data_IF_587764325239
#
_entry.id   IF_587764325239
#
_cell.length_a   1.000
_cell.length_b   1.000
_cell.length_c   1.000
_cell.angle_alpha   90.00
_cell.angle_beta   90.00
_cell.angle_gamma   90.00
#
_symmetry.space_group_name_H-M   'P 1'
#
loop_
_entity.id
_entity.type
_entity.pdbx_description
1 polymer ?
#
# COMPACT_ATOMS: atom_id res chain seq x y z
N UNK A 1 8.90 -8.96 7.54
CA UNK A 1 8.00 -8.48 6.22
C UNK A 1 8.01 -7.18 5.34
N UNK A 2 9.04 -7.38 4.26
CA UNK A 2 9.05 -6.41 3.42
C UNK A 2 7.81 -6.66 2.77
N UNK A 3 7.30 -5.10 2.51
CA UNK A 3 6.47 -4.98 0.89
C UNK A 3 7.42 -3.91 0.07
N UNK A 4 8.56 -4.70 -1.09
CA UNK A 4 8.63 -4.55 -2.15
C UNK A 4 7.43 -3.73 -2.86
N UNK A 5 7.66 -2.13 -2.82
CA UNK A 5 6.92 -1.26 -3.61
C UNK A 5 5.93 -0.95 -3.42
N UNK A 6 5.64 -0.05 -2.28
CA UNK A 6 4.77 1.01 -2.06
C UNK A 6 4.95 2.07 -2.98
N UNK A 7 5.25 2.39 -3.94
CA UNK A 7 5.36 2.39 -5.80
C UNK A 7 4.75 1.79 -6.65
N UNK A 8 3.86 2.53 -7.41
CA UNK A 8 3.39 2.54 -8.53
C UNK A 8 2.52 1.49 -8.88
N UNK A 9 1.03 1.51 -8.60
CA UNK A 9 0.05 1.13 -9.42
C UNK A 9 -0.30 2.37 -10.18
N UNK A 10 -1.21 2.28 -10.95
CA UNK A 10 -1.79 3.21 -11.67
C UNK A 10 -2.30 4.33 -10.65
N UNK A 11 -1.79 5.71 -10.54
CA UNK A 11 -2.03 6.49 -9.54
C UNK A 11 -3.74 6.64 -9.07
N UNK A 12 -4.55 6.32 -10.43
CA UNK A 12 -6.02 6.69 -10.68
C UNK A 12 -6.34 5.90 -9.47
N UNK A 13 -5.90 4.68 -9.57
CA UNK A 13 -6.70 3.62 -8.72
C UNK A 13 -6.48 3.71 -7.64
N UNK A 14 -5.23 4.06 -7.26
CA UNK A 14 -5.13 4.02 -5.72
C UNK A 14 -5.54 5.39 -5.20
N UNK A 15 -5.81 6.19 -6.05
CA UNK A 15 -6.16 7.34 -5.49
C UNK A 15 -7.42 7.16 -4.85
N UNK A 16 -8.34 6.59 -6.05
CA UNK A 16 -9.87 6.11 -5.90
C UNK A 16 -10.10 5.72 -4.80
N UNK A 17 -9.21 4.56 -4.50
CA UNK A 17 -9.19 3.44 -3.21
C UNK A 17 -8.80 4.09 -2.15
N UNK A 18 -7.92 5.23 -2.06
CA UNK A 18 -7.63 5.66 -1.13
C UNK A 18 -8.42 7.11 -0.29
N UNK A 19 -9.28 7.94 -1.58
CA UNK A 19 -10.16 9.10 -1.52
C UNK A 19 -11.34 8.06 -0.91
N UNK A 20 -11.41 7.21 -1.75
CA UNK A 20 -13.29 6.95 -1.64
C UNK A 20 -12.94 6.36 0.13
N UNK A 21 -11.92 5.54 0.18
CA UNK A 21 -11.75 4.11 0.93
C UNK A 21 -12.61 2.60 0.72
N UNK A 22 -12.16 2.90 -0.27
CA UNK A 22 -13.27 1.29 -0.72
C UNK A 22 -12.49 0.69 -1.81
N UNK A 23 -12.50 -0.83 -2.00
CA UNK A 23 -12.06 -1.14 -3.37
C UNK A 23 -10.83 -2.73 -2.89
N UNK A 24 -10.17 -2.79 -3.79
CA UNK A 24 -9.13 -4.05 -3.49
C UNK A 24 -7.74 -3.83 -4.53
N UNK A 25 -7.09 -4.31 -3.54
CA UNK A 25 -5.82 -3.69 -3.69
C UNK A 25 -4.81 -4.91 -4.06
N UNK A 26 -4.48 -5.83 -5.19
CA UNK A 26 -3.01 -6.70 -4.96
C UNK A 26 -2.06 -6.38 -4.64
N UNK A 27 -1.41 -7.63 -3.93
CA UNK A 27 -0.18 -6.86 -3.13
C UNK A 27 0.82 -8.42 -3.32
N UNK A 28 2.37 -8.27 -3.26
CA UNK A 28 3.09 -9.37 -2.65
C UNK A 28 3.74 -9.21 -1.78
N UNK A 29 3.95 -10.26 -0.62
CA UNK A 29 4.29 -10.17 0.72
C UNK A 29 5.34 -11.17 0.34
N UNK A 30 6.74 -10.63 0.65
CA UNK A 30 7.74 -11.97 0.85
C UNK A 30 8.14 -12.11 2.41
N UNK A 31 7.71 -13.58 2.65
CA UNK A 31 8.41 -14.37 3.80
C UNK A 31 9.41 -14.88 3.69
N UNK A 32 10.65 -15.04 4.55
CA UNK A 32 11.50 -15.90 4.99
C UNK A 32 11.38 -17.02 5.18
N UNK A 33 11.59 -18.33 5.09
CA UNK A 33 11.18 -19.40 5.61
C UNK A 33 11.04 -19.45 6.91
N UNK A 34 11.96 -18.87 7.88
CA UNK A 34 11.88 -18.75 9.02
C UNK A 34 10.35 -17.98 9.65
N UNK A 35 9.93 -16.97 9.29
CA UNK A 35 8.94 -16.38 9.48
C UNK A 35 7.69 -16.77 8.91
N UNK A 36 7.41 -17.93 8.13
CA UNK A 36 6.58 -18.69 7.40
C UNK A 36 5.90 -19.53 8.18
N UNK A 37 4.64 -18.63 8.09
CA UNK A 37 3.54 -19.90 9.43
C UNK A 37 3.59 -21.21 9.06
N UNK A 38 3.97 -22.40 10.24
CA UNK A 38 4.29 -23.59 9.81
C UNK A 38 2.68 -24.44 9.04
N UNK A 39 1.69 -23.93 9.32
CA UNK A 39 0.23 -24.18 8.74
C UNK A 39 0.65 -24.09 7.20
N UNK A 40 1.05 -22.57 6.51
CA UNK A 40 1.62 -22.37 5.13
C UNK A 40 2.56 -23.03 4.86
N UNK A 41 3.80 -24.07 5.40
CA UNK A 41 4.73 -24.80 4.42
C UNK A 41 4.11 -26.14 3.79
N UNK A 42 3.55 -25.77 2.58
CA UNK A 42 3.26 -26.74 1.74
C UNK A 42 4.59 -27.37 0.89
N UNK A 43 4.46 -28.41 0.38
CA UNK A 43 5.47 -29.58 -0.66
C UNK A 43 5.65 -28.94 -1.24
N UNK A 44 4.88 -28.10 -1.71
CA UNK A 44 4.33 -27.79 -3.42
C UNK A 44 4.65 -26.17 -3.93
N UNK A 45 5.08 -25.45 -2.92
CA UNK A 45 5.25 -24.60 -2.33
C UNK A 45 6.80 -24.03 -3.04
N UNK A 46 6.57 -22.93 -4.48
CA UNK A 46 7.75 -22.44 -5.26
C UNK A 46 8.30 -21.41 -4.47
N UNK A 47 9.44 -21.47 -4.00
CA UNK A 47 10.34 -20.30 -3.87
C UNK A 47 11.04 -19.25 -4.64
N UNK A 48 10.66 -18.39 -4.25
CA UNK A 48 11.36 -16.93 -5.48
C UNK A 48 12.64 -16.82 -5.08
N UNK A 49 13.85 -16.43 -6.06
CA UNK A 49 14.92 -16.21 -6.19
C UNK A 49 14.87 -14.50 -6.34
N UNK A 50 14.15 -14.06 -5.54
CA UNK A 50 14.67 -12.77 -5.35
C UNK A 50 15.50 -11.85 -4.20
N UNK A 51 16.93 -11.78 -4.76
CA UNK A 51 18.10 -11.81 -3.82
C UNK A 51 19.22 -13.09 -3.62
N UNK A 52 19.72 -13.26 -3.64
CA UNK A 52 20.33 -14.51 -2.90
C UNK A 52 19.90 -14.81 -1.40
N UNK A 53 18.64 -14.71 -0.69
CA UNK A 53 17.77 -15.06 0.17
C UNK A 53 16.85 -16.20 -0.38
N UNK A 54 16.80 -17.31 -0.23
CA UNK A 54 15.22 -18.11 -0.22
C UNK A 54 14.06 -17.24 0.39
N UNK A 55 13.18 -16.95 -0.29
CA UNK A 55 11.81 -16.37 0.17
C UNK A 55 10.63 -17.08 -0.38
N UNK A 56 9.73 -16.55 0.10
CA UNK A 56 8.19 -17.03 -0.17
C UNK A 56 7.36 -16.35 -0.26
N UNK A 57 7.18 -16.02 -2.00
CA UNK A 57 6.20 -15.23 -2.18
C UNK A 57 5.16 -15.25 -2.19
N UNK A 58 4.22 -14.30 -0.73
CA UNK A 58 2.58 -14.81 -0.72
C UNK A 58 1.77 -12.98 -1.59
N UNK A 59 0.71 -13.91 -2.46
CA UNK A 59 0.24 -12.93 -2.62
C UNK A 59 -0.72 -12.54 -1.93
N UNK A 60 -1.15 -11.48 -1.79
CA UNK A 60 -2.01 -10.53 -0.97
C UNK A 60 -2.97 -9.32 -1.44
N UNK A 61 -4.18 -9.31 -1.25
CA UNK A 61 -5.48 -9.05 -1.56
C UNK A 61 -5.87 -7.67 -0.55
N UNK A 62 -5.41 -6.71 -0.35
CA UNK A 62 -6.31 -5.40 0.17
C UNK A 62 -7.62 -5.26 0.22
N UNK A 63 -8.32 -5.20 0.88
CA UNK A 63 -9.66 -4.84 0.79
C UNK A 63 -10.21 -3.83 1.29
N UNK A 64 -10.41 -2.49 1.01
CA UNK A 64 -10.83 -1.56 1.87
C UNK A 64 -12.42 -1.40 1.55
N UNK A 65 -12.86 -0.70 3.29
CA UNK A 65 -14.27 -0.84 3.02
C UNK A 65 -14.34 0.52 4.03
N UNK A 66 -15.80 0.97 3.68
CA UNK A 66 -15.79 2.17 4.96
C UNK A 66 -16.89 1.71 5.82
N UNK A 67 -17.66 0.86 5.47
CA UNK A 67 -18.56 0.05 6.76
C UNK A 67 -17.86 -0.84 7.64
N UNK A 68 -18.61 -0.96 9.07
CA UNK A 68 -18.53 -1.85 10.20
C UNK A 68 -18.63 -3.22 10.11
N UNK A 69 -19.73 -3.39 9.47
CA UNK A 69 -20.55 -4.42 8.78
C UNK A 69 -19.50 -5.30 7.84
N UNK A 70 -19.13 -4.67 6.74
CA UNK A 70 -18.46 -5.09 5.77
C UNK A 70 -17.06 -5.42 6.09
N UNK A 71 -16.75 -4.41 7.36
CA UNK A 71 -15.19 -5.22 8.00
C UNK A 71 -15.15 -6.80 8.55
N UNK A 72 -16.57 -7.37 8.55
CA UNK A 72 -17.02 -8.42 9.01
C UNK A 72 -17.57 -9.38 8.07
N UNK A 73 -17.30 -9.13 6.99
CA UNK A 73 -18.26 -10.20 6.14
C UNK A 73 -17.37 -11.17 5.96
N UNK A 74 -15.72 -11.25 6.11
CA UNK A 74 -15.12 -11.94 5.65
C UNK A 74 -15.25 -13.06 6.55
N UNK A 75 -15.80 -12.63 7.95
CA UNK A 75 -15.80 -14.18 9.26
C UNK A 75 -16.94 -14.56 8.44
N UNK A 76 -18.46 -14.06 8.16
CA UNK A 76 -19.69 -14.74 8.38
C UNK A 76 -20.14 -15.31 6.80
N UNK A 77 -18.88 -14.69 5.92
CA UNK A 77 -19.37 -15.40 4.67
C UNK A 77 -18.73 -16.10 3.59
N UNK A 78 -18.64 -16.98 2.55
CA UNK A 78 -17.71 -17.42 2.15
C UNK A 78 -17.71 -16.06 1.01
N UNK A 79 -16.68 -16.84 0.69
CA UNK A 79 -15.97 -15.65 -0.23
C UNK A 79 -15.59 -16.56 -1.77
N UNK A 80 -15.72 -16.24 -3.48
CA UNK A 80 -15.17 -16.52 -4.60
C UNK A 80 -14.54 -15.53 -5.71
N UNK A 81 -13.81 -15.83 -5.85
CA UNK A 81 -12.51 -15.25 -7.20
C UNK A 81 -13.39 -15.49 -8.47
N UNK A 82 -12.68 -14.49 -9.52
CA UNK A 82 -12.53 -14.16 -11.18
C UNK A 82 -11.35 -14.31 -11.25
N UNK A 83 -11.07 -14.53 -12.42
CA UNK A 83 -9.43 -14.57 -12.76
C UNK A 83 -9.24 -14.57 -14.42
N UNK A 84 -9.92 -13.84 -15.46
CA UNK A 84 -9.70 -13.76 -16.77
C UNK A 84 -9.08 -13.25 -17.42
N UNK A 85 -8.44 -14.07 -18.45
CA UNK A 85 -7.52 -12.57 -19.41
C UNK A 85 -8.43 -12.14 -20.30
N UNK A 86 -8.27 -11.01 -20.89
CA UNK A 86 -8.80 -10.53 -22.09
C UNK A 86 -7.99 -9.38 -22.77
N UNK A 87 -7.96 -9.86 -24.02
CA UNK A 87 -7.32 -8.80 -25.12
C UNK A 87 -8.86 -7.73 -25.88
N UNK A 88 -8.72 -6.91 -25.41
CA UNK A 88 -9.24 -5.84 -26.11
C UNK A 88 -8.34 -4.49 -26.42
N UNK A 89 -8.64 -3.92 -28.08
CA UNK A 89 -7.95 -3.36 -28.59
C UNK A 89 -6.36 -3.78 -28.75
N UNK A 90 -6.16 -5.08 -29.42
CA UNK A 90 -5.21 -5.56 -28.81
C UNK A 90 -4.31 -5.68 -28.03
N UNK A 91 -5.28 -4.90 -26.86
CA UNK A 91 -3.78 -4.76 -25.45
C UNK A 91 -4.86 -5.87 -24.24
N UNK A 92 -3.81 -6.52 -24.19
CA UNK A 92 -4.20 -7.68 -23.10
C UNK A 92 -4.01 -7.15 -21.61
N UNK A 93 -5.76 -7.53 -20.92
CA UNK A 93 -5.05 -7.47 -19.21
C UNK A 93 -5.57 -9.04 -18.67
N UNK A 94 -5.59 -8.54 -17.45
CA UNK A 94 -6.21 -9.47 -16.38
C UNK A 94 -7.22 -9.26 -15.53
N UNK A 95 -8.10 -9.55 -15.74
CA UNK A 95 -9.31 -8.87 -15.06
C UNK A 95 -9.55 -10.35 -13.49
N UNK A 96 -9.28 -9.56 -12.08
CA UNK A 96 -9.64 -9.97 -11.31
C UNK A 96 -10.80 -9.85 -10.13
N UNK A 97 -11.96 -10.37 -10.16
CA UNK A 97 -13.03 -10.18 -9.28
C UNK A 97 -12.28 -11.27 -8.15
N UNK A 98 -13.03 -10.44 -6.82
CA UNK A 98 -13.19 -10.96 -5.23
C UNK A 98 -14.76 -10.61 -5.35
N UNK A 99 -15.67 -11.75 -4.52
CA UNK A 99 -16.67 -11.55 -4.13
C UNK A 99 -17.05 -12.02 -3.11
N UNK A 100 -17.91 -11.55 -2.08
CA UNK A 100 -18.68 -12.17 -0.78
C UNK A 100 -20.17 -12.31 -1.16
N UNK A 101 -20.30 -13.66 -1.05
CA UNK A 101 -21.83 -13.97 -1.93
C UNK A 101 -22.67 -13.77 -0.99
N UNK A 102 -22.51 -13.95 0.49
CA UNK A 102 -23.70 -13.81 1.45
C UNK A 102 -24.40 -12.12 1.37
N UNK A 103 -23.84 -11.25 0.89
CA UNK A 103 -24.89 -10.06 1.39
C UNK A 103 -25.75 -10.46 0.17
N UNK A 104 -26.98 -10.84 0.44
CA UNK A 104 -28.38 -10.64 -0.91
C UNK A 104 -29.10 -9.83 -0.49
N UNK A 105 -29.47 -8.66 -1.41
CA UNK A 105 -29.49 -8.85 -3.15
C UNK A 105 -28.33 -8.66 -3.70
N UNK A 106 -27.71 -7.63 -3.19
CA UNK A 106 -26.45 -7.07 -3.38
C UNK A 106 -25.17 -7.35 -3.05
N UNK A 107 -24.37 -8.85 -3.38
CA UNK A 107 -22.99 -9.15 -2.69
C UNK A 107 -21.98 -8.16 -3.00
N UNK A 108 -21.22 -7.72 -2.32
CA UNK A 108 -19.75 -7.23 -2.22
C UNK A 108 -19.10 -7.72 -3.27
N UNK A 109 -19.06 -6.60 -4.36
CA UNK A 109 -18.02 -7.28 -5.31
C UNK A 109 -17.24 -5.79 -5.64
N UNK A 110 -15.57 -6.54 -5.59
CA UNK A 110 -14.41 -5.22 -6.01
C UNK A 110 -13.80 -6.19 -7.11
N UNK A 111 -13.10 -4.81 -8.15
CA UNK A 111 -12.46 -5.57 -9.14
C UNK A 111 -10.89 -5.23 -9.02
N UNK A 112 -10.11 -5.68 -9.43
CA UNK A 112 -8.82 -4.96 -9.78
C UNK A 112 -8.21 -5.27 -11.23
N UNK A 113 -7.99 -4.45 -12.37
CA UNK A 113 -7.25 -4.96 -13.27
C UNK A 113 -5.99 -4.74 -13.47
N UNK A 114 -5.33 -5.71 -13.74
CA UNK A 114 -3.90 -6.39 -13.54
C UNK A 114 -3.45 -6.07 -15.18
N UNK A 115 -2.22 -5.40 -15.45
CA UNK A 115 -1.44 -4.62 -16.31
C UNK A 115 -0.14 -5.78 -16.83
N UNK A 116 -0.21 -6.38 -17.56
CA UNK A 116 0.95 -7.58 -17.62
C UNK A 116 2.03 -6.86 -17.99
N UNK A 117 2.24 -6.02 -18.32
CA UNK A 117 3.41 -5.02 -18.67
C UNK A 117 4.26 -4.87 -17.73
N UNK A 118 3.08 -4.13 -16.19
CA UNK A 118 3.59 -3.81 -15.18
C UNK A 118 4.42 -4.95 -14.27
N UNK A 119 5.44 -4.01 -13.46
CA UNK A 119 6.71 -5.22 -12.84
C UNK A 119 5.91 -6.09 -11.73
N UNK A 120 4.95 -4.94 -10.78
CA UNK A 120 4.44 -4.97 -9.88
C UNK A 120 3.17 -6.17 -10.24
N UNK A 121 2.79 -5.81 -11.26
CA UNK A 121 1.68 -6.90 -11.67
C UNK A 121 2.11 -8.16 -12.19
N UNK A 122 2.73 -8.39 -12.79
CA UNK A 122 3.83 -9.03 -12.86
C UNK A 122 4.26 -10.29 -11.90
N UNK A 123 4.78 -9.76 -10.63
CA UNK A 123 5.05 -9.87 -9.70
C UNK A 123 3.73 -10.68 -8.87
N UNK A 124 2.83 -9.83 -8.86
CA UNK A 124 1.35 -10.24 -7.88
C UNK A 124 1.19 -11.48 -8.66
N UNK A 125 0.75 -11.88 -10.39
CA UNK A 125 0.32 -12.68 -11.00
C UNK A 125 1.28 -13.84 -10.82
N UNK A 126 2.71 -14.10 -10.91
CA UNK A 126 3.79 -14.96 -10.33
C UNK A 126 3.61 -15.35 -8.89
N UNK A 127 3.27 -14.56 -7.99
CA UNK A 127 3.03 -14.97 -6.66
C UNK A 127 1.55 -15.86 -7.00
N UNK A 128 0.25 -15.47 -7.67
CA UNK A 128 -0.97 -16.26 -7.55
C UNK A 128 -0.73 -17.19 -8.23
N UNK A 129 0.36 -17.58 -9.05
CA UNK A 129 0.52 -19.05 -9.77
C UNK A 129 1.32 -19.59 -9.02
N UNK A 130 2.35 -19.65 -7.99
CA UNK A 130 3.24 -19.94 -7.19
C UNK A 130 2.47 -20.60 -6.05
N UNK A 131 1.81 -19.63 -5.65
CA UNK A 131 1.64 -19.62 -4.13
C UNK A 131 0.58 -20.48 -4.21
N UNK A 132 0.60 -21.84 -2.78
CA UNK A 132 -0.73 -22.64 -3.13
C UNK A 132 -2.04 -21.71 -1.87
N UNK A 133 -1.40 -20.66 -1.27
CA UNK A 133 -2.09 -19.51 -0.18
C UNK A 133 -2.33 -18.43 -1.32
N UNK A 134 -3.33 -17.92 -0.65
CA UNK A 134 -3.73 -16.48 -0.99
C UNK A 134 -3.99 -15.18 0.67
N UNK A 135 -3.34 -14.51 0.67
CA UNK A 135 -3.49 -13.39 1.84
C UNK A 135 -4.88 -12.39 1.89
N UNK A 136 -5.53 -12.74 3.03
CA UNK A 136 -7.01 -11.17 2.01
C UNK A 136 -6.64 -10.40 3.55
N UNK A 137 -6.08 -8.96 3.87
CA UNK A 137 -6.33 -8.55 4.58
C UNK A 137 -7.20 -7.18 4.72
N UNK A 138 -7.92 -7.03 5.57
CA UNK A 138 -9.23 -6.25 5.78
C UNK A 138 -8.95 -5.15 6.05
N UNK A 139 -9.42 -3.63 5.40
CA UNK A 139 -8.87 -2.37 5.87
C UNK A 139 -10.35 -1.65 5.98
N UNK A 140 -10.60 -1.26 7.37
CA UNK A 140 -11.96 -0.61 7.37
C UNK A 140 -11.48 0.76 7.14
N UNK A 141 -12.12 2.03 6.57
CA UNK A 141 -11.69 3.63 6.82
C UNK A 141 -9.50 3.58 6.60
N UNK A 142 -9.30 2.37 5.96
CA UNK A 142 -7.75 2.58 5.90
C UNK A 142 -7.18 2.07 6.86
N UNK A 143 -7.97 1.57 8.09
CA UNK A 143 -7.21 0.85 9.38
C UNK A 143 -7.12 -0.28 9.33
N UNK A 144 -6.26 -1.23 9.72
CA UNK A 144 -6.11 -2.40 9.45
C UNK A 144 -6.93 -3.90 10.32
N UNK A 145 -7.66 -4.59 10.26
CA UNK A 145 -8.72 -4.53 10.96
C UNK A 145 -8.23 -6.50 11.30
N UNK A 146 -8.53 -7.30 10.12
CA UNK A 146 -7.95 -8.75 10.54
C UNK A 146 -7.29 -8.77 9.27
N UNK A 147 -6.32 -10.11 9.01
CA UNK A 147 -5.31 -11.14 8.26
C UNK A 147 -6.52 -12.28 8.02
N UNK A 148 -6.91 -12.80 6.65
CA UNK A 148 -6.83 -14.05 6.68
C UNK A 148 -6.46 -14.42 5.61
N UNK A 149 -6.55 -15.98 5.76
CA UNK A 149 -6.26 -16.70 4.24
C UNK A 149 -7.01 -17.69 3.74
N UNK A 150 -7.12 -17.96 2.62
CA UNK A 150 -7.46 -18.99 1.97
C UNK A 150 -6.63 -20.00 0.88
N UNK A 151 -6.88 -21.10 0.82
CA UNK A 151 -6.08 -22.19 -0.38
C UNK A 151 -6.65 -21.41 -1.88
N UNK A 152 -5.53 -20.90 -2.71
CA UNK A 152 -5.48 -20.27 -3.79
C UNK A 152 -6.11 -20.98 -4.89
N UNK A 153 -7.35 -20.61 -5.24
CA UNK A 153 -8.62 -21.20 -6.05
C UNK A 153 -7.74 -20.64 -7.86
N UNK A 154 -6.92 -19.22 -7.40
CA UNK A 154 -6.98 -19.07 -9.11
C UNK A 154 -5.43 -19.98 -9.26
N UNK A 155 -5.12 -20.49 -8.56
CA UNK A 155 -3.74 -20.48 -8.79
C UNK A 155 -3.18 -21.01 -10.34
N UNK A 156 -4.06 -22.24 -10.60
CA UNK A 156 -4.01 -23.04 -12.29
C UNK A 156 -4.61 -21.82 -13.09
N UNK A 157 -5.14 -21.01 -13.04
CA UNK A 157 -5.30 -20.37 -14.01
C UNK A 157 -4.34 -18.98 -14.07
N UNK A 158 -3.89 -18.52 -12.61
CA UNK A 158 -2.41 -17.62 -13.04
C UNK A 158 -1.52 -18.13 -13.62
N UNK A 159 -0.90 -19.32 -13.49
CA UNK A 159 -0.12 -20.18 -14.18
C UNK A 159 -0.52 -19.92 -15.37
N UNK A 160 -1.70 -20.36 -15.75
CA UNK A 160 -2.19 -20.24 -17.49
C UNK A 160 -1.94 -18.72 -18.00
N UNK A 161 -2.55 -17.77 -17.60
CA UNK A 161 -2.20 -16.45 -17.72
C UNK A 161 -0.44 -15.90 -17.80
N UNK A 162 0.22 -16.14 -16.45
CA UNK A 162 1.37 -16.12 -16.71
C UNK A 162 2.35 -16.46 -17.61
N UNK A 163 2.67 -17.47 -18.52
CA UNK A 163 2.63 -18.27 -19.26
C UNK A 163 2.87 -17.43 -20.08
N UNK A 164 1.57 -16.91 -20.76
CA UNK A 164 0.99 -15.87 -21.99
C UNK A 164 1.79 -14.36 -21.61
N UNK A 165 1.79 -13.81 -20.36
CA UNK A 165 3.02 -12.81 -20.33
C UNK A 165 3.87 -12.47 -20.77
N UNK A 166 4.36 -13.40 -20.29
CA UNK A 166 6.00 -13.88 -20.77
C UNK A 166 5.74 -14.16 -22.28
N UNK A 167 4.93 -13.71 -23.03
CA UNK A 167 5.05 -13.79 -24.99
C UNK A 167 4.43 -12.22 -25.23
N UNK A 168 3.34 -11.64 -24.00
CA UNK A 168 2.81 -10.06 -24.36
C UNK A 168 4.40 -9.11 -24.74
N UNK A 169 4.42 -8.63 -25.90
CA UNK A 169 4.98 -7.42 -26.09
C UNK A 169 4.43 -6.11 -24.87
N UNK A 170 5.58 -5.24 -24.64
CA UNK A 170 5.16 -4.39 -23.43
C UNK A 170 4.14 -3.27 -24.13
N UNK A 171 3.23 -3.00 -23.32
CA UNK A 171 2.06 -2.28 -23.90
C UNK A 171 2.22 -0.56 -22.89
N UNK A 172 1.65 -0.03 -23.80
CA UNK A 172 1.94 1.48 -23.42
C UNK A 172 0.67 1.81 -22.11
N UNK A 173 0.86 2.28 -21.47
CA UNK A 173 0.00 2.77 -20.08
C UNK A 173 -1.37 3.46 -20.58
N UNK A 174 -1.46 4.29 -21.97
CA UNK A 174 -2.10 4.69 -22.37
C UNK A 174 -3.32 3.66 -23.09
N UNK A 175 -3.03 2.43 -23.73
CA UNK A 175 -3.37 1.63 -24.32
C UNK A 175 -4.21 0.59 -23.36
N UNK A 176 -3.49 0.74 -22.15
CA UNK A 176 -4.11 -0.05 -21.13
C UNK A 176 -5.06 0.53 -20.56
N UNK A 177 -5.31 1.66 -20.37
CA UNK A 177 -6.48 2.46 -19.76
C UNK A 177 -7.69 2.72 -20.56
N UNK A 178 -7.46 2.82 -22.02
CA UNK A 178 -8.00 2.88 -22.58
C UNK A 178 -8.87 1.50 -22.89
N UNK A 179 -8.15 -0.08 -22.82
CA UNK A 179 -8.75 -1.38 -22.55
C UNK A 179 -9.17 -1.31 -21.40
N UNK A 180 -9.11 -0.93 -20.32
CA UNK A 180 -9.75 -0.84 -19.31
C UNK A 180 -10.78 -0.44 -19.08
N UNK A 181 -10.88 0.94 -19.70
CA UNK A 181 -12.43 1.72 -19.79
C UNK A 181 -13.04 1.28 -20.98
N UNK A 182 -12.83 0.39 -21.81
CA UNK A 182 -13.54 -0.59 -22.75
C UNK A 182 -14.22 -1.63 -21.98
N UNK A 183 -13.57 -1.80 -21.36
CA UNK A 183 -14.09 -3.41 -20.64
C UNK A 183 -14.90 -2.77 -19.25
N UNK A 184 -14.73 -1.97 -19.27
CA UNK A 184 -15.81 -1.35 -17.75
C UNK A 184 -17.10 -0.73 -18.50
N UNK A 185 -16.95 -0.40 -19.81
CA UNK A 185 -17.97 0.20 -20.17
C UNK A 185 -18.68 -1.10 -21.17
N UNK A 186 -18.34 -1.90 -20.81
CA UNK A 186 -18.84 -3.70 -21.83
C UNK A 186 -19.44 -4.40 -20.84
N UNK A 187 -19.04 -4.42 -19.68
CA UNK A 187 -19.33 -5.32 -18.59
C UNK A 187 -20.10 -4.58 -17.37
N UNK A 188 -21.20 -4.29 -17.16
CA UNK A 188 -21.73 -4.49 -16.09
C UNK A 188 -21.06 -5.56 -14.62
N UNK A 189 -21.00 -4.91 -13.49
CA UNK A 189 -20.36 -5.66 -12.89
C UNK A 189 -21.29 -6.53 -11.55
N UNK A 190 -22.06 -7.34 -12.30
CA UNK A 190 -23.43 -7.75 -11.64
C UNK A 190 -22.44 -9.46 -11.29
N UNK A 191 -22.99 -9.76 -10.50
CA UNK A 191 -22.60 -11.09 -10.34
C UNK A 191 -22.61 -12.22 -11.18
N UNK A 192 -23.57 -12.17 -11.51
CA UNK A 192 -24.16 -13.28 -12.42
C UNK A 192 -23.38 -13.35 -13.97
N UNK A 193 -22.60 -12.26 -14.55
CA UNK A 193 -21.82 -12.42 -15.26
C UNK A 193 -20.59 -12.86 -15.32
N UNK A 194 -19.73 -13.15 -14.41
CA UNK A 194 -18.87 -14.27 -14.32
C UNK A 194 -18.96 -15.53 -14.06
N UNK A 195 -18.09 -16.35 -14.46
CA UNK A 195 -16.97 -17.61 -14.25
C UNK A 195 -16.44 -17.35 -12.95
N UNK A 196 -17.28 -17.74 -11.66
CA UNK A 196 -16.54 -18.05 -10.08
C UNK A 196 -16.16 -19.07 -10.30
N UNK A 197 -15.08 -19.30 -9.21
CA UNK A 197 -14.96 -20.32 -8.35
C UNK A 197 -15.86 -20.97 -7.33
N UNK A 198 -15.78 -22.12 -6.79
CA UNK A 198 -16.42 -22.33 -5.87
C UNK A 198 -16.53 -21.66 -4.70
N UNK A 199 -17.27 -21.41 -3.81
CA UNK A 199 -17.12 -20.58 -2.53
C UNK A 199 -17.08 -20.94 -1.14
N UNK A 200 -15.77 -20.30 -0.82
CA UNK A 200 -14.91 -20.88 -0.28
C UNK A 200 -14.72 -19.87 1.41
N UNK A 201 -14.42 -20.63 2.42
CA UNK A 201 -14.08 -20.35 3.77
C UNK A 201 -12.74 -19.38 4.20
N UNK A 202 -12.74 -18.50 4.17
CA UNK A 202 -11.26 -18.24 4.57
C UNK A 202 -11.05 -18.25 5.84
N UNK A 203 -9.85 -18.69 6.29
CA UNK A 203 -9.71 -18.86 7.41
C UNK A 203 -8.59 -18.03 8.48
N UNK A 204 -8.85 -17.83 9.64
CA UNK A 204 -8.26 -16.49 10.31
C UNK A 204 -7.02 -16.53 10.53
N UNK A 205 -5.62 -16.09 10.13
CA UNK A 205 -4.39 -15.65 10.26
C UNK A 205 -3.72 -15.42 11.60
N UNK A 206 -4.06 -16.60 12.41
CA UNK A 206 -3.25 -15.97 13.69
C UNK A 206 -1.94 -15.70 14.01
N UNK A 207 -1.44 -15.09 14.42
CA UNK A 207 0.44 -14.94 14.22
C UNK A 207 0.69 -14.41 13.23
N UNK A 208 -0.25 -13.88 11.81
CA UNK A 208 0.40 -13.09 11.01
C UNK A 208 -0.08 -11.35 11.40
N UNK A 209 1.05 -11.09 11.83
CA UNK A 209 1.25 -9.95 11.92
C UNK A 209 1.15 -8.90 11.08
N UNK A 210 0.19 -8.22 10.31
CA UNK A 210 0.30 -7.25 8.92
C UNK A 210 1.95 -6.64 9.72
N UNK A 211 2.41 -6.40 8.55
CA UNK A 211 3.76 -5.17 8.90
C UNK A 211 2.99 -3.88 9.28
N UNK A 212 3.47 -4.02 10.83
CA UNK A 212 3.34 -2.41 11.59
C UNK A 212 4.54 -2.21 10.50
N UNK A 213 4.09 -0.77 9.91
CA UNK A 213 4.92 0.12 9.30
C UNK A 213 6.42 0.58 10.15
N UNK A 214 7.45 0.21 9.26
CA UNK A 214 8.84 0.01 10.26
C UNK A 214 8.11 1.21 11.59
N UNK A 215 8.45 0.59 12.68
CA UNK A 215 8.56 1.47 13.68
C UNK A 215 9.69 3.10 13.62
N UNK A 216 9.07 3.77 12.89
CA UNK A 216 10.23 4.87 12.78
C UNK A 216 10.34 5.30 14.00
N UNK A 217 11.48 4.82 14.91
CA UNK A 217 12.03 5.25 15.96
C UNK A 217 11.56 7.02 15.83
N UNK A 218 10.77 7.52 16.76
CA UNK A 218 10.01 9.18 16.67
C UNK A 218 11.49 9.58 17.14
N UNK A 219 11.42 10.97 16.87
CA UNK A 219 12.34 12.19 17.54
C UNK A 219 11.87 12.05 18.54
N UNK A 220 12.32 12.65 19.59
CA UNK A 220 11.99 12.92 20.88
C UNK A 220 11.24 13.97 20.85
N UNK A 221 11.30 15.00 20.38
CA UNK A 221 10.30 16.43 20.15
C UNK A 221 9.47 15.49 19.44
N UNK A 222 8.94 14.33 19.02
CA UNK A 222 8.00 13.65 18.34
C UNK A 222 7.30 12.52 19.26
N UNK A 223 7.50 12.27 20.80
CA UNK A 223 7.06 10.98 21.34
C UNK A 223 5.72 11.37 22.45
N UNK A 224 5.62 12.59 21.95
CA UNK A 224 4.55 12.89 22.91
C UNK A 224 3.10 12.68 21.20
N UNK A 225 3.43 13.18 20.21
CA UNK A 225 2.73 13.47 19.31
C UNK A 225 2.53 12.29 18.23
N UNK A 226 3.01 11.17 18.34
CA UNK A 226 3.06 9.96 17.53
C UNK A 226 1.56 9.77 16.98
N UNK A 227 0.29 9.68 17.79
CA UNK A 227 -1.21 9.81 17.29
C UNK A 227 -1.02 10.90 16.30
N UNK A 228 -0.35 11.80 16.08
CA UNK A 228 -0.78 12.84 14.88
C UNK A 228 0.14 12.44 13.96
N UNK A 229 0.98 11.57 13.98
CA UNK A 229 2.09 11.23 12.69
C UNK A 229 0.89 10.30 11.74
N UNK A 230 1.51 10.50 10.52
CA UNK A 230 1.08 9.55 9.67
C UNK A 230 2.01 8.96 8.64
N UNK A 231 2.23 8.06 8.04
CA UNK A 231 3.01 7.81 7.07
C UNK A 231 3.14 7.84 5.79
N UNK A 232 3.69 8.86 5.01
CA UNK A 232 3.25 9.48 3.89
C UNK A 232 4.43 10.40 3.14
N UNK A 233 4.88 9.36 2.05
CA UNK A 233 6.26 10.40 1.82
C UNK A 233 6.20 11.05 1.26
N UNK A 234 7.43 12.38 1.09
CA UNK A 234 7.63 13.17 -0.05
C UNK A 234 8.31 12.75 -0.96
N UNK A 235 7.50 13.00 -2.43
CA UNK A 235 7.92 13.35 -3.90
C UNK A 235 9.59 13.67 -3.58
N UNK A 236 10.39 12.56 -4.26
CA UNK A 236 11.86 13.57 -3.93
C UNK A 236 12.35 14.10 -2.99
N UNK A 237 12.40 13.82 -1.93
CA UNK A 237 12.87 14.01 -0.25
C UNK A 237 14.43 13.43 -0.58
N UNK A 238 15.11 14.51 -0.61
CA UNK A 238 16.81 14.40 -0.17
C UNK A 238 17.13 13.29 0.76
N UNK A 239 18.06 12.67 0.85
CA UNK A 239 18.48 11.34 1.56
C UNK A 239 18.52 11.83 3.17
N UNK A 240 19.15 12.63 3.29
CA UNK A 240 19.92 13.17 4.99
C UNK A 240 18.92 14.18 5.22
N UNK A 241 17.31 14.45 4.26
CA UNK A 241 16.34 14.75 5.41
C UNK A 241 15.31 13.29 5.37
N UNK A 242 15.54 12.57 5.22
CA UNK A 242 14.44 11.31 5.56
C UNK A 242 14.26 10.79 7.07
N UNK A 243 15.12 11.38 7.73
CA UNK A 243 14.92 10.75 9.03
C UNK A 243 14.59 11.90 9.97
N UNK A 244 14.07 13.16 9.14
CA UNK A 244 13.32 14.21 9.56
C UNK A 244 12.05 14.63 9.55
N UNK A 245 12.00 13.79 8.58
CA UNK A 245 10.59 13.76 7.83
C UNK A 245 9.32 13.34 8.54
N UNK A 246 8.68 14.01 8.50
CA UNK A 246 6.84 13.82 9.20
C UNK A 246 5.81 14.20 8.54
N UNK A 247 4.98 13.21 8.11
CA UNK A 247 3.55 13.97 8.50
C UNK A 247 2.71 14.30 9.13
N UNK A 248 2.20 14.88 9.85
CA UNK A 248 1.90 15.65 11.06
C UNK A 248 0.14 16.49 10.48
N UNK A 249 -0.78 15.97 11.00
CA UNK A 249 -2.30 15.84 10.48
C UNK A 249 -2.87 17.43 10.83
N UNK A 250 -1.92 17.78 11.30
CA UNK A 250 -2.25 19.78 11.63
C UNK A 250 -1.50 20.67 10.21
N UNK A 251 -0.08 19.54 10.35
CA UNK A 251 1.32 20.44 9.45
C UNK A 251 1.32 19.94 8.07
N UNK A 252 0.95 19.03 7.61
CA UNK A 252 1.00 18.29 6.56
C UNK A 252 2.69 17.86 6.59
N UNK A 253 3.31 17.66 5.38
CA UNK A 253 4.53 17.44 5.03
C UNK A 253 5.25 18.63 5.53
N UNK A 254 6.26 17.65 6.95
CA UNK A 254 7.11 18.45 7.68
C UNK A 254 8.69 18.06 7.83
N UNK A 255 9.47 19.06 8.03
CA UNK A 255 10.76 18.21 8.45
C UNK A 255 10.86 18.58 9.93
N UNK A 256 11.08 18.32 10.79
CA UNK A 256 11.60 18.36 11.97
C UNK A 256 12.70 19.23 12.41
N UNK A 257 13.14 20.25 12.42
CA UNK A 257 14.19 21.12 12.60
C UNK A 257 14.14 22.33 13.78
N UNK A 258 15.41 23.07 13.60
CA UNK A 258 15.74 23.82 14.54
C UNK A 258 15.66 25.31 14.02
N UNK A 259 14.87 26.44 13.95
CA UNK A 259 15.26 27.62 13.51
C UNK A 259 16.88 28.18 14.01
N UNK A 260 17.58 28.51 13.14
CA UNK A 260 19.01 29.45 13.68
C UNK A 260 18.84 29.86 14.96
N UNK A 261 17.82 31.29 15.11
CA UNK A 261 17.24 32.33 16.19
C UNK A 261 17.39 31.41 17.27
N UNK A 262 16.94 30.02 17.07
CA UNK A 262 16.64 29.47 18.83
C UNK A 262 17.58 28.51 18.84
N UNK A 263 18.85 28.43 18.08
CA UNK A 263 19.84 27.77 18.32
C UNK A 263 20.85 28.54 19.76
N UNK A 264 20.79 29.57 20.03
CA UNK A 264 21.47 29.87 21.04
C UNK A 264 20.82 29.81 22.38
N UNK A 265 19.38 29.64 21.95
CA UNK A 265 18.65 29.94 22.63
C UNK A 265 18.68 27.80 23.63
N UNK A 266 18.87 27.16 22.52
CA UNK A 266 18.92 25.84 22.42
C UNK A 266 19.94 25.27 23.56
N UNK A 267 21.17 26.13 23.77
CA UNK A 267 22.52 26.44 24.22
C UNK A 267 21.86 26.16 26.74
N UNK A 268 20.59 26.59 26.71
CA UNK A 268 20.20 26.81 27.73
C UNK A 268 19.56 25.59 28.07
N UNK A 269 18.94 24.87 26.75
CA UNK A 269 18.07 23.79 26.97
C UNK A 269 18.14 22.30 26.64
N UNK A 270 17.56 21.45 25.88
CA UNK A 270 17.70 20.67 25.11
C UNK A 270 17.52 21.03 23.67
N UNK A 271 18.45 20.66 22.67
CA UNK A 271 17.61 21.03 21.27
C UNK A 271 17.08 20.35 21.15
N UNK A 272 16.52 18.99 21.56
CA UNK A 272 14.94 18.16 21.45
C UNK A 272 13.45 19.28 21.71
N UNK A 273 13.85 20.21 22.32
CA UNK A 273 12.91 20.76 23.18
C UNK A 273 12.21 21.96 21.73
N UNK A 274 13.57 22.08 21.35
CA UNK A 274 13.48 23.72 20.44
C UNK A 274 13.27 23.22 18.71
N UNK A 275 13.17 21.94 19.03
CA UNK A 275 12.62 21.33 17.31
C UNK A 275 11.40 22.07 16.66
N UNK A 276 11.10 22.21 15.76
CA UNK A 276 9.85 22.70 15.10
C UNK A 276 9.40 21.79 14.00
N UNK A 277 7.95 21.31 13.66
CA UNK A 277 7.89 21.28 12.27
C UNK A 277 7.19 22.28 11.20
N UNK A 278 9.03 22.14 10.41
CA UNK A 278 8.85 23.00 9.22
C UNK A 278 8.46 22.47 7.80
N UNK A 279 7.77 23.25 6.87
CA UNK A 279 7.09 22.66 5.13
C UNK A 279 8.65 21.91 5.11
N UNK A 280 8.36 20.76 4.29
CA UNK A 280 9.52 19.90 3.34
C UNK A 280 10.17 21.26 2.45
N UNK A 281 8.93 22.20 1.53
CA UNK A 281 8.92 22.68 0.31
C UNK A 281 9.54 24.33 0.62
N UNK A 282 9.41 24.73 2.31
CA UNK A 282 10.42 25.62 2.74
C UNK A 282 12.11 25.34 2.57
N UNK A 283 12.09 24.36 3.39
CA UNK A 283 13.34 23.89 3.20
C UNK A 283 14.27 23.72 2.08
N UNK A 284 13.55 23.18 0.90
CA UNK A 284 14.36 22.71 -0.21
C UNK A 284 14.21 24.39 -0.54
N UNK A 285 13.58 24.84 -0.91
CA UNK A 285 13.54 26.21 -1.33
C UNK A 285 14.75 27.36 -0.86
N UNK A 286 14.83 27.31 0.41
CA UNK A 286 15.48 28.01 1.38
C UNK A 286 16.88 27.92 1.39
N UNK A 287 17.03 26.21 1.29
CA UNK A 287 18.40 25.50 1.81
C UNK A 287 17.80 25.52 3.34
N UNK A 288 19.08 24.39 4.17
CA UNK A 288 19.05 24.12 5.37
C UNK A 288 20.68 23.40 5.63
N UNK A 289 20.40 23.14 7.22
CA UNK A 289 22.14 22.61 7.29
C UNK A 289 22.07 21.91 8.98
N UNK A 290 22.36 20.26 8.30
CA UNK A 290 22.57 19.83 9.87
C UNK A 290 23.93 19.79 10.42
N UNK A 291 23.51 20.01 11.49
CA UNK A 291 24.42 20.15 12.82
C UNK A 291 24.11 19.60 13.79
N UNK A 292 25.40 18.68 14.33
CA UNK A 292 25.19 17.95 15.67
C UNK A 292 24.28 17.29 15.73
N UNK A 293 23.40 16.78 14.55
CA UNK A 293 22.10 15.48 14.11
C UNK A 293 20.54 16.37 14.27
N UNK A 294 20.62 17.91 14.26
CA UNK A 294 19.46 18.19 13.47
C UNK A 294 19.86 19.47 12.97
N UNK A 295 19.07 18.83 11.72
CA UNK A 295 18.20 20.23 10.39
C UNK A 295 17.95 21.75 11.19
N UNK A 296 18.65 22.80 10.97
CA UNK A 296 19.05 23.79 10.95
C UNK A 296 18.13 24.63 9.86
N UNK A 297 17.63 25.81 10.00
CA UNK A 297 16.97 26.70 8.55
C UNK A 297 16.87 28.21 9.66
N UNK A 298 17.43 28.85 8.41
CA UNK A 298 17.19 30.68 8.39
C UNK A 298 15.46 30.52 8.34
N UNK A 299 14.66 30.67 8.97
CA UNK A 299 13.09 31.54 9.10
C UNK A 299 13.04 32.12 10.39
N UNK A 300 11.98 32.95 9.65
CA UNK A 300 11.56 33.61 10.93
C UNK A 300 10.22 33.01 12.02
N UNK A 301 10.68 33.09 13.55
CA UNK A 301 9.99 32.35 14.64
C UNK A 301 9.78 33.82 15.63
N UNK A 302 8.41 33.19 15.78
CA UNK A 302 7.86 34.07 17.27
C UNK A 302 7.31 33.20 18.15
N UNK A 303 7.86 33.49 19.18
CA UNK A 303 7.51 32.27 20.69
C UNK A 303 6.25 32.42 20.65
N UNK A 304 5.12 33.26 20.43
CA UNK A 304 3.77 32.98 20.80
C UNK A 304 3.29 32.19 19.61
N UNK A 305 3.72 32.19 17.88
CA UNK A 305 2.66 31.70 17.34
C UNK A 305 3.38 30.57 16.17
N UNK A 306 5.05 30.49 16.72
CA UNK A 306 6.09 29.70 16.03
C UNK A 306 5.84 30.24 14.58
N UNK A 307 6.60 28.99 13.76
CA UNK A 307 7.12 29.55 12.62
C UNK A 307 6.59 30.64 11.79
N UNK A 308 7.06 31.36 11.31
CA UNK A 308 6.23 32.69 10.42
C UNK A 308 6.49 32.84 8.77
N UNK A 309 5.83 31.47 8.45
CA UNK A 309 6.25 31.60 6.87
C UNK A 309 5.19 31.18 6.11
N UNK A 310 4.99 31.88 5.36
CA UNK A 310 4.04 31.73 4.30
C UNK A 310 3.15 30.33 4.05
N UNK A 311 2.05 30.56 4.07
CA UNK A 311 0.65 29.63 3.48
C UNK A 311 1.57 28.21 2.52
N UNK A 312 1.65 29.15 1.53
CA UNK A 312 2.13 29.06 -0.22
C UNK A 312 3.33 27.67 0.51
N UNK A 313 3.80 27.67 1.22
CA UNK A 313 4.61 26.25 1.71
C UNK A 313 4.19 25.34 2.02
N UNK A 314 2.82 24.93 3.06
CA UNK A 314 2.66 23.97 3.44
C UNK A 314 1.70 23.23 2.27
N UNK A 315 2.39 21.42 2.70
CA UNK A 315 1.65 20.62 2.01
C UNK A 315 1.38 19.45 2.73
N UNK A 316 -0.64 19.45 2.64
CA UNK A 316 -1.09 18.66 2.88
C UNK A 316 -1.57 16.91 2.34
#
# INVERSE_FOLDING_TARGET
>A
MYSDNDELFPLSDRHKIMANKEGILPNVLYFQATDMPQIWLWADWIQSDLTNDERYAVPELKIFTLSNEDAKLLIRNKVQFHLKEHNIQNTNLVHLLFCIRDVWPNPFIVESLINPSESNHKSFVKALATSPMLLLNVYQKGIHKESRYIENPVRVTAATALQKFNLIPEQSIAAFIEAKTALQNKMELNHRNFEWTDPMQATIATGIKSPKAPERKLRKSMEGLGHMVQSRPYPNLPEDLKEYHFWIADVGHSIMCIPTVLWDVAAKSTLDDMEVAAPVKYLIVNGYTIKDGYVTIDAPYDPVLGLDIDDEYYEY
#
